data_IF_451728484283
#
_entry.id   IF_451728484283
#
_cell.length_a   1.000
_cell.length_b   1.000
_cell.length_c   1.000
_cell.angle_alpha   90.00
_cell.angle_beta   90.00
_cell.angle_gamma   90.00
#
_symmetry.space_group_name_H-M   'P 1'
#
loop_
_entity.id
_entity.type
_entity.pdbx_description
1 polymer ?
#
# COMPACT_ATOMS: atom_id res chain seq x y z
N UNK A 1 -30.41 -21.13 -3.88
CA UNK A 1 -29.25 -20.87 -5.06
C UNK A 1 -27.90 -21.35 -4.62
N UNK A 2 -27.15 -22.33 -5.24
CA UNK A 2 -25.97 -23.02 -5.52
C UNK A 2 -25.24 -21.86 -5.37
N UNK A 3 -24.30 -21.18 -4.27
CA UNK A 3 -23.74 -19.98 -4.33
C UNK A 3 -22.57 -20.90 -4.76
N UNK A 4 -22.00 -20.67 -6.26
CA UNK A 4 -20.69 -20.91 -6.61
C UNK A 4 -19.82 -20.13 -5.44
N UNK A 5 -18.11 -20.83 -5.32
CA UNK A 5 -17.22 -20.52 -4.88
C UNK A 5 -16.98 -19.66 -5.43
N UNK A 6 -16.28 -18.50 -4.71
CA UNK A 6 -15.33 -17.59 -5.31
C UNK A 6 -14.09 -18.36 -6.44
N UNK A 7 -13.97 -17.75 -6.83
CA UNK A 7 -12.84 -18.23 -8.36
C UNK A 7 -11.72 -17.44 -8.05
N UNK A 8 -11.41 -17.63 -6.88
CA UNK A 8 -9.55 -16.99 -6.24
C UNK A 8 -8.95 -16.60 -7.77
N UNK A 9 -8.53 -17.57 -8.29
CA UNK A 9 -7.32 -17.84 -9.58
C UNK A 9 -7.20 -16.60 -10.91
N UNK A 10 -9.10 -15.66 -10.51
CA UNK A 10 -8.94 -14.59 -11.73
C UNK A 10 -9.25 -13.65 -10.90
N UNK A 11 -8.56 -13.09 -9.26
CA UNK A 11 -8.84 -12.29 -8.73
C UNK A 11 -7.57 -11.91 -8.05
N UNK A 12 -7.31 -10.22 -8.67
CA UNK A 12 -6.17 -9.99 -8.67
C UNK A 12 -5.78 -9.32 -6.80
N UNK A 13 -7.42 -8.84 -6.49
CA UNK A 13 -6.75 -8.51 -4.73
C UNK A 13 -6.96 -9.78 -4.12
N UNK A 14 -7.08 -11.37 -3.88
CA UNK A 14 -6.51 -12.34 -3.53
C UNK A 14 -5.34 -12.51 -3.76
N UNK A 15 -4.96 -12.22 -5.00
CA UNK A 15 -3.20 -12.28 -5.30
C UNK A 15 -2.26 -11.44 -4.54
N UNK A 16 -3.00 -10.05 -4.44
CA UNK A 16 -2.18 -9.10 -3.91
C UNK A 16 -2.21 -9.36 -2.15
N UNK A 17 -3.06 -9.84 -1.34
CA UNK A 17 -3.30 -10.33 -0.65
C UNK A 17 -1.98 -11.29 -0.22
N UNK A 18 -2.33 -11.97 -0.62
CA UNK A 18 -1.46 -13.54 -1.03
C UNK A 18 0.48 -13.06 -0.76
N UNK A 19 0.51 -11.82 -2.03
CA UNK A 19 1.97 -11.02 -1.52
C UNK A 19 1.80 -10.78 -0.66
N UNK A 20 1.27 -9.88 0.08
CA UNK A 20 0.98 -9.46 0.98
C UNK A 20 1.75 -9.87 2.53
N UNK A 21 1.42 -11.10 2.41
CA UNK A 21 1.21 -12.24 3.72
C UNK A 21 2.61 -12.86 3.33
N UNK A 22 3.55 -12.95 2.20
CA UNK A 22 5.05 -13.36 2.28
C UNK A 22 5.72 -12.44 3.04
N UNK A 23 5.34 -11.40 2.78
CA UNK A 23 6.66 -10.60 4.14
C UNK A 23 6.64 -10.96 5.54
N UNK A 24 7.29 -11.90 5.80
CA UNK A 24 7.50 -12.22 7.22
C UNK A 24 8.03 -11.71 7.73
N UNK A 25 8.23 -11.23 9.54
CA UNK A 25 9.43 -11.14 10.28
C UNK A 25 10.44 -12.51 10.02
N UNK A 26 11.82 -11.35 9.43
CA UNK A 26 13.09 -12.39 9.92
C UNK A 26 13.52 -11.85 10.75
N UNK A 27 14.29 -12.74 11.37
CA UNK A 27 15.40 -12.62 12.76
C UNK A 27 16.35 -11.93 11.95
N UNK A 28 16.48 -10.84 13.21
CA UNK A 28 17.08 -9.91 13.15
C UNK A 28 18.45 -9.52 14.31
N UNK A 29 19.12 -8.68 14.13
CA UNK A 29 20.24 -8.73 15.44
C UNK A 29 20.40 -7.06 15.62
N UNK A 30 19.13 -6.20 15.49
CA UNK A 30 19.09 -4.80 15.42
C UNK A 30 17.82 -4.24 16.62
N UNK A 31 17.09 -5.72 16.54
CA UNK A 31 15.90 -5.31 17.33
C UNK A 31 14.64 -5.19 16.42
N UNK A 32 13.90 -5.27 16.80
CA UNK A 32 12.15 -5.16 16.21
C UNK A 32 11.65 -4.24 15.47
N UNK A 33 10.91 -3.94 14.45
CA UNK A 33 10.18 -2.76 13.92
C UNK A 33 9.06 -3.44 13.92
N UNK A 34 7.64 -2.63 14.51
CA UNK A 34 6.60 -2.88 13.57
C UNK A 34 6.08 -1.68 12.79
N UNK A 35 4.97 -2.21 11.50
CA UNK A 35 4.56 -1.70 10.96
C UNK A 35 3.39 -1.71 10.45
N UNK A 36 2.49 -0.64 11.19
CA UNK A 36 1.00 -0.44 10.54
C UNK A 36 0.41 -0.98 9.03
N UNK A 37 -0.55 -2.38 9.13
CA UNK A 37 -0.71 -2.86 7.76
C UNK A 37 -1.91 -2.23 7.58
N UNK A 38 -1.75 -0.59 7.07
CA UNK A 38 -2.97 -0.06 6.81
C UNK A 38 -2.30 1.27 5.65
N UNK A 39 -3.25 2.15 5.16
CA UNK A 39 -3.11 2.94 3.99
C UNK A 39 -2.16 2.54 2.87
N UNK A 40 -1.55 3.73 2.83
CA UNK A 40 0.13 3.52 2.42
C UNK A 40 0.30 2.45 1.98
N UNK A 41 1.15 1.39 3.12
CA UNK A 41 1.39 0.31 3.44
C UNK A 41 1.05 -1.35 2.66
N UNK A 42 -0.31 -0.70 2.05
CA UNK A 42 -1.09 -2.30 1.18
C UNK A 42 -0.26 -2.39 -0.04
N UNK A 43 0.83 -0.93 -0.53
CA UNK A 43 1.76 -1.17 -1.69
C UNK A 43 3.01 -0.65 -0.92
N UNK A 44 3.51 0.30 -0.07
CA UNK A 44 4.97 0.46 0.39
C UNK A 44 5.39 -1.05 1.42
N UNK A 45 4.86 -1.47 2.18
CA UNK A 45 5.43 -2.77 2.81
C UNK A 45 6.41 -3.57 2.23
N UNK A 46 6.57 -4.31 0.68
CA UNK A 46 7.70 -4.33 0.67
C UNK A 46 8.68 -3.90 0.36
N UNK A 47 8.65 -2.71 0.02
CA UNK A 47 9.42 -1.03 0.22
C UNK A 47 10.34 -0.99 1.93
N UNK A 48 10.05 -1.08 2.72
CA UNK A 48 9.72 -0.70 3.95
C UNK A 48 10.39 -1.80 4.65
N UNK A 49 9.74 -3.54 4.23
CA UNK A 49 10.07 -4.60 4.71
C UNK A 49 11.69 -4.98 4.37
N UNK A 50 11.86 -5.00 2.73
CA UNK A 50 13.47 -5.25 2.66
C UNK A 50 14.29 -3.86 3.08
N UNK A 51 14.15 -2.60 3.44
CA UNK A 51 14.76 -1.54 3.98
C UNK A 51 15.16 -2.35 5.49
N UNK A 52 14.06 -2.51 5.85
CA UNK A 52 14.60 -2.52 7.75
C UNK A 52 15.26 -3.97 7.99
N UNK A 53 14.78 -4.91 6.97
CA UNK A 53 15.31 -6.17 6.75
C UNK A 53 16.62 -6.42 6.54
N UNK A 54 17.05 -5.43 5.36
CA UNK A 54 18.47 -5.31 5.16
C UNK A 54 19.33 -4.63 6.17
N UNK A 55 18.52 -3.29 6.80
CA UNK A 55 19.38 -2.70 7.86
C UNK A 55 19.83 -3.93 9.24
N UNK A 56 18.88 -5.14 9.10
CA UNK A 56 19.33 -6.00 10.36
C UNK A 56 18.00 -6.12 11.50
N UNK A 57 16.66 -5.50 11.48
CA UNK A 57 15.81 -5.86 12.25
C UNK A 57 14.57 -6.74 11.59
N UNK A 58 14.43 -7.33 13.01
CA UNK A 58 12.88 -8.08 12.39
C UNK A 58 11.90 -6.90 12.49
N UNK A 59 10.97 -7.41 10.72
CA UNK A 59 9.85 -6.60 10.57
C UNK A 59 8.53 -7.12 10.74
N UNK A 60 7.95 -6.58 11.76
CA UNK A 60 6.69 -7.40 11.88
C UNK A 60 5.27 -6.13 11.46
N UNK A 61 4.24 -6.70 10.95
CA UNK A 61 2.89 -6.25 10.66
C UNK A 61 1.93 -6.28 11.67
N UNK A 62 1.16 -5.45 11.80
CA UNK A 62 0.21 -5.33 12.95
C UNK A 62 -0.93 -6.69 11.87
N UNK A 63 -1.82 -7.20 12.35
CA UNK A 63 -2.61 -7.83 12.12
C UNK A 63 -3.21 -7.81 10.57
N UNK A 64 -3.76 -8.28 9.66
CA UNK A 64 -5.04 -8.00 8.79
C UNK A 64 -6.36 -7.15 9.98
N UNK A 65 -6.73 -5.96 9.18
CA UNK A 65 -7.75 -5.60 9.54
C UNK A 65 -9.23 -6.35 9.71
N UNK A 66 -9.84 -5.97 10.98
CA UNK A 66 -10.67 -6.42 11.34
C UNK A 66 -12.19 -5.58 11.77
N UNK A 67 -13.01 -5.92 12.12
CA UNK A 67 -14.21 -5.25 13.06
C UNK A 67 -13.37 -4.90 14.20
N UNK A 68 -12.92 -5.99 14.99
CA UNK A 68 -12.39 -5.58 16.34
C UNK A 68 -11.02 -5.18 16.21
N UNK A 69 -10.61 -5.17 15.43
CA UNK A 69 -9.73 -4.66 15.67
C UNK A 69 -9.89 -2.92 15.36
N UNK A 70 -10.20 -2.81 14.09
CA UNK A 70 -11.20 -1.08 14.23
C UNK A 70 -12.08 -0.79 15.84
N UNK A 71 -12.84 -1.28 16.29
CA UNK A 71 -13.02 -1.47 17.74
C UNK A 71 -12.78 -0.99 18.69
N UNK A 72 -11.55 -2.08 18.91
CA UNK A 72 -10.49 -1.75 19.68
C UNK A 72 -9.72 -0.08 19.49
N UNK A 73 -9.33 0.32 18.36
CA UNK A 73 -8.72 1.47 18.16
C UNK A 73 -9.64 2.85 18.26
N UNK A 74 -11.02 2.51 18.15
CA UNK A 74 -12.22 3.66 17.94
C UNK A 74 -11.98 4.83 18.94
N UNK A 75 -11.67 4.66 19.89
CA UNK A 75 -11.50 5.29 21.29
C UNK A 75 -10.85 7.07 20.79
N UNK A 76 -9.92 6.65 20.18
CA UNK A 76 -8.69 7.12 19.89
C UNK A 76 -8.60 7.81 18.93
N UNK A 77 -9.85 7.95 17.66
CA UNK A 77 -10.36 8.29 16.63
C UNK A 77 -10.48 10.30 17.06
N UNK A 78 -9.88 10.94 16.78
CA UNK A 78 -10.04 12.26 17.05
C UNK A 78 -11.10 12.56 16.55
N UNK A 79 -11.61 12.29 14.98
CA UNK A 79 -13.08 12.89 14.40
C UNK A 79 -13.51 12.00 13.59
N UNK A 80 -14.81 12.40 13.65
CA UNK A 80 -15.71 11.47 12.74
C UNK A 80 -15.82 11.62 10.91
N UNK A 81 -15.16 13.01 10.87
CA UNK A 81 -15.10 12.69 9.24
C UNK A 81 -13.28 12.46 8.86
N UNK A 82 -13.08 11.53 9.32
CA UNK A 82 -11.78 11.11 8.92
C UNK A 82 -12.33 10.06 7.90
N UNK A 83 -11.83 9.62 6.73
CA UNK A 83 -12.36 8.20 6.11
C UNK A 83 -11.96 7.04 7.09
N UNK A 84 -12.69 5.66 6.57
CA UNK A 84 -12.83 4.91 6.85
C UNK A 84 -11.29 3.90 7.38
N UNK A 85 -10.72 4.49 6.28
CA UNK A 85 -9.41 3.39 5.91
C UNK A 85 -8.42 4.16 6.84
N UNK A 86 -8.44 5.78 7.37
CA UNK A 86 -7.61 5.99 8.33
C UNK A 86 -7.72 5.55 9.49
N UNK A 87 -8.84 5.42 9.99
CA UNK A 87 -9.84 5.14 11.66
C UNK A 87 -9.10 3.82 11.74
N UNK A 88 -9.00 2.84 11.03
CA UNK A 88 -8.63 1.44 11.38
C UNK A 88 -7.12 2.04 11.23
N UNK A 89 -6.30 2.95 11.13
CA UNK A 89 -4.60 2.62 11.56
C UNK A 89 -4.65 3.11 13.34
N UNK A 90 -5.84 3.40 13.71
CA UNK A 90 -5.72 3.08 15.41
C UNK A 90 -5.90 2.07 16.21
N UNK A 91 -6.56 1.11 15.15
CA UNK A 91 -6.20 -0.52 16.10
C UNK A 91 -5.41 -1.05 15.07
N UNK A 92 -4.84 -0.71 14.28
CA UNK A 92 -3.44 -1.02 14.06
C UNK A 92 -2.28 -0.48 14.91
N UNK A 93 -2.05 0.40 15.12
CA UNK A 93 -1.08 1.14 16.43
C UNK A 93 -1.43 -0.04 17.66
N UNK A 94 -2.65 0.60 18.11
CA UNK A 94 -2.86 -0.23 19.46
C UNK A 94 -2.66 -2.26 19.08
N UNK A 95 -2.79 -2.46 17.92
CA UNK A 95 -2.30 -3.95 18.28
C UNK A 95 -0.81 -3.68 18.09
N UNK A 96 0.23 -3.25 17.39
CA UNK A 96 1.46 -3.30 17.24
C UNK A 96 2.15 -2.46 18.78
N UNK A 97 1.87 -1.96 19.51
CA UNK A 97 2.09 -1.45 20.88
C UNK A 97 1.45 -3.13 21.78
N UNK A 98 0.91 -4.01 21.44
CA UNK A 98 1.01 -4.70 22.27
C UNK A 98 2.16 -5.99 21.95
N UNK A 99 2.92 -5.74 21.38
CA UNK A 99 3.55 -6.56 20.74
C UNK A 99 5.22 -6.89 20.89
N UNK A 100 5.61 -5.95 21.91
CA UNK A 100 6.79 -5.76 22.87
C UNK A 100 7.82 -5.57 21.64
N UNK A 101 7.69 -4.23 20.98
CA UNK A 101 8.55 -4.13 19.62
C UNK A 101 9.56 -3.12 20.15
N UNK A 102 11.21 -2.86 19.26
CA UNK A 102 11.95 -1.97 19.91
C UNK A 102 11.09 -0.72 19.54
N UNK A 103 10.53 -0.70 18.24
CA UNK A 103 9.86 0.38 17.37
C UNK A 103 9.09 0.31 16.78
N UNK A 104 7.88 1.31 15.90
CA UNK A 104 7.02 1.41 15.70
C UNK A 104 7.40 2.59 14.49
N UNK A 105 7.08 1.91 13.29
CA UNK A 105 7.79 3.08 12.28
C UNK A 105 6.30 3.08 11.64
N UNK A 106 5.99 4.24 11.28
CA UNK A 106 4.57 4.94 10.09
C UNK A 106 5.12 6.12 9.92
N UNK A 107 5.72 6.84 8.73
CA UNK A 107 6.84 8.06 8.42
C UNK A 107 5.30 8.72 7.54
N UNK A 108 5.56 9.59 7.55
CA UNK A 108 4.51 11.06 6.96
C UNK A 108 5.71 11.06 5.69
N UNK A 109 4.52 10.46 4.71
CA UNK A 109 4.96 10.55 2.90
C UNK A 109 4.03 11.59 2.43
N UNK A 110 4.67 12.58 2.00
CA UNK A 110 4.00 13.79 1.19
C UNK A 110 3.59 13.37 -0.25
N UNK A 111 5.22 12.90 -0.93
CA UNK A 111 5.80 12.56 -2.05
C UNK A 111 5.82 10.90 -1.82
N UNK A 112 4.57 10.49 -3.19
CA UNK A 112 5.05 9.37 -3.06
C UNK A 112 6.24 9.23 -4.78
N UNK A 113 6.34 7.59 -5.17
CA UNK A 113 7.50 7.24 -6.23
C UNK A 113 6.65 7.99 -7.41
N UNK A 114 7.26 8.52 -8.02
CA UNK A 114 6.32 9.22 -9.71
C UNK A 114 6.56 7.78 -10.88
N UNK A 115 5.78 8.21 -11.06
CA UNK A 115 4.95 6.72 -12.06
C UNK A 115 4.96 7.85 -13.33
N UNK A 116 5.17 8.93 -13.60
CA UNK A 116 5.58 9.91 -15.08
C UNK A 116 3.90 9.73 -15.35
N UNK A 117 3.02 9.38 -14.54
CA UNK A 117 1.25 9.61 -15.51
C UNK A 117 0.70 11.01 -14.68
N UNK A 118 0.92 11.50 -13.50
CA UNK A 118 0.95 13.09 -13.03
C UNK A 118 1.13 14.28 -13.55
N UNK A 119 1.15 15.21 -13.29
CA UNK A 119 1.56 16.54 -13.38
C UNK A 119 2.44 16.31 -11.50
N UNK A 120 2.18 16.24 -10.81
CA UNK A 120 3.12 16.02 -9.62
C UNK A 120 2.44 14.46 -9.10
N UNK A 121 3.10 14.01 -8.03
CA UNK A 121 3.34 13.04 -7.66
C UNK A 121 2.88 12.73 -5.80
N UNK A 122 1.95 13.85 -5.21
CA UNK A 122 1.41 13.54 -3.99
C UNK A 122 0.58 12.59 -3.38
N UNK A 123 1.07 12.29 -2.18
CA UNK A 123 0.01 11.58 -1.43
C UNK A 123 -1.48 12.71 -1.27
N UNK A 124 -2.39 11.76 -1.12
CA UNK A 124 -3.55 12.24 -0.18
C UNK A 124 -3.01 12.90 1.04
N UNK A 125 -3.94 14.00 1.81
CA UNK A 125 -3.11 14.74 2.95
C UNK A 125 -3.18 13.59 4.39
N UNK A 126 -4.25 12.74 3.85
CA UNK A 126 -4.39 12.07 5.01
C UNK A 126 -3.66 10.93 4.96
N UNK A 127 -3.32 10.32 4.30
CA UNK A 127 -2.38 9.06 3.70
C UNK A 127 -0.99 9.84 4.00
N UNK A 128 -1.00 11.72 3.37
CA UNK A 128 1.18 11.83 3.91
C UNK A 128 0.92 11.97 5.42
N UNK A 129 0.21 12.22 6.27
CA UNK A 129 0.23 13.10 7.51
C UNK A 129 -0.54 12.39 9.02
N UNK A 130 -1.04 11.30 8.38
CA UNK A 130 -1.97 10.45 9.24
C UNK A 130 -1.10 9.98 10.75
N UNK A 131 0.17 9.82 10.44
CA UNK A 131 0.98 9.88 11.62
C UNK A 131 0.82 10.55 12.45
N UNK A 132 1.34 11.85 12.42
CA UNK A 132 0.95 13.02 13.54
C UNK A 132 -0.44 12.97 13.87
N UNK A 133 -1.35 12.51 13.59
CA UNK A 133 -3.04 12.35 14.26
C UNK A 133 -2.34 11.41 15.11
N UNK A 134 -2.25 10.00 14.66
CA UNK A 134 -1.53 8.67 15.35
C UNK A 134 -0.62 9.32 16.63
N UNK A 135 0.05 10.10 16.92
CA UNK A 135 0.74 10.51 17.45
C UNK A 135 0.42 11.58 18.51
N UNK A 136 -0.17 12.11 18.45
CA UNK A 136 -1.47 13.12 19.19
C UNK A 136 -2.48 12.85 19.99
N UNK A 137 -2.76 11.43 19.59
CA UNK A 137 -4.15 10.90 19.77
C UNK A 137 -3.94 9.63 20.73
N UNK A 138 -2.96 8.80 20.26
CA UNK A 138 -2.85 7.45 20.62
C UNK A 138 -1.95 7.43 21.84
N UNK A 139 -2.75 6.84 23.23
CA UNK A 139 -2.04 7.06 24.56
C UNK A 139 -0.87 5.76 24.67
N UNK A 140 -0.99 4.61 24.02
CA UNK A 140 -0.34 3.39 23.51
C UNK A 140 1.30 3.74 23.18
N UNK A 141 1.26 5.19 21.88
CA UNK A 141 2.59 5.40 21.51
C UNK A 141 3.61 5.97 23.20
N UNK A 142 2.64 6.37 24.10
CA UNK A 142 3.48 6.99 25.39
C UNK A 142 4.73 5.68 25.34
N UNK A 143 5.94 6.16 25.49
CA UNK A 143 7.04 5.00 26.06
C UNK A 143 7.70 4.70 24.96
N UNK A 144 6.58 4.22 24.22
CA UNK A 144 7.18 3.65 22.58
C UNK A 144 7.85 4.30 21.73
N UNK A 145 8.99 4.04 21.13
CA UNK A 145 9.70 4.76 19.82
C UNK A 145 9.27 4.87 18.89
N UNK A 146 8.16 5.93 18.48
CA UNK A 146 7.04 5.89 17.77
C UNK A 146 8.41 6.96 16.54
N UNK A 147 8.00 6.02 14.96
CA UNK A 147 8.98 6.90 14.14
C UNK A 147 8.08 7.18 13.12
N UNK A 148 7.61 8.30 13.15
CA UNK A 148 7.22 9.44 12.40
C UNK A 148 7.87 10.77 11.26
N UNK A 149 8.99 10.67 11.10
CA UNK A 149 9.38 11.62 10.40
C UNK A 149 8.77 11.32 8.98
N UNK A 150 9.22 13.02 8.64
CA UNK A 150 9.08 13.08 7.06
C UNK A 150 10.14 12.61 6.09
N UNK A 151 9.56 11.83 5.56
CA UNK A 151 10.48 10.63 4.37
C UNK A 151 9.91 10.63 3.14
N UNK A 152 10.76 11.16 2.08
CA UNK A 152 10.63 10.92 0.49
C UNK A 152 11.31 10.10 -0.30
N UNK A 153 10.82 9.07 -1.07
CA UNK A 153 11.11 7.85 -1.35
C UNK A 153 11.25 7.98 -2.80
N UNK A 154 11.07 9.21 -3.09
CA UNK A 154 10.99 10.10 -4.86
C UNK A 154 12.23 10.08 -5.29
N UNK A 155 12.87 10.12 -4.34
CA UNK A 155 14.45 10.71 -4.51
C UNK A 155 15.42 9.58 -3.88
N UNK A 156 15.70 8.60 -4.86
CA UNK A 156 16.54 7.54 -3.47
C UNK A 156 18.16 8.49 -3.53
N UNK A 157 18.82 8.92 -3.90
CA UNK A 157 20.07 9.98 -3.25
C UNK A 157 19.73 10.94 -1.79
N UNK A 158 18.57 11.62 -1.89
CA UNK A 158 17.96 12.15 -1.01
C UNK A 158 17.37 11.42 0.07
N UNK A 159 17.04 10.60 -0.09
CA UNK A 159 16.10 9.37 0.86
C UNK A 159 17.21 8.84 1.32
N UNK A 160 18.38 8.25 0.94
CA UNK A 160 19.27 8.03 1.56
C UNK A 160 20.22 9.04 2.56
N UNK A 161 20.61 9.75 2.03
CA UNK A 161 20.98 10.80 3.37
C UNK A 161 20.25 11.45 4.51
N UNK A 162 19.43 11.46 4.05
CA UNK A 162 17.78 12.43 5.18
C UNK A 162 18.05 10.79 6.15
N UNK A 163 17.75 9.41 5.76
CA UNK A 163 17.78 8.51 6.35
C UNK A 163 18.77 7.82 7.43
N UNK A 164 19.74 8.55 6.85
CA UNK A 164 21.32 7.82 7.05
C UNK A 164 21.89 9.34 8.22
N UNK A 165 21.66 10.56 7.89
CA UNK A 165 21.96 11.59 8.34
C UNK A 165 21.00 11.95 9.78
N UNK A 166 19.74 12.34 9.63
CA UNK A 166 18.83 13.11 10.18
C UNK A 166 17.83 12.18 11.03
N UNK A 167 17.41 10.86 10.14
CA UNK A 167 16.27 9.85 11.21
C UNK A 167 17.07 8.91 11.90
N UNK A 168 17.85 8.09 11.32
CA UNK A 168 18.46 6.80 12.20
C UNK A 168 19.19 7.25 12.90
N UNK A 169 19.78 7.91 13.46
CA UNK A 169 20.39 8.67 14.40
C UNK A 169 19.88 9.06 15.52
N UNK A 170 18.63 9.47 15.37
CA UNK A 170 17.91 9.61 16.55
C UNK A 170 16.95 8.66 17.43
N UNK A 171 16.91 7.83 16.88
CA UNK A 171 16.53 6.07 17.20
C UNK A 171 17.37 5.18 17.55
N UNK A 172 18.34 5.21 16.76
CA UNK A 172 19.24 3.92 16.16
C UNK A 172 20.68 4.50 16.42
N UNK A 173 21.89 3.77 17.05
CA UNK A 173 23.16 4.01 17.13
C UNK A 173 23.32 3.32 15.96
N UNK A 174 25.25 3.27 15.36
CA UNK A 174 25.62 2.51 14.91
C UNK A 174 25.49 1.93 13.45
N UNK A 175 25.11 2.69 12.76
CA UNK A 175 24.20 2.53 11.59
C UNK A 175 24.96 3.18 10.37
N UNK A 176 25.83 2.79 9.02
CA UNK A 176 26.16 3.72 8.65
C UNK A 176 25.80 3.81 7.92
N UNK A 177 26.07 5.31 6.74
CA UNK A 177 25.61 5.43 5.46
C UNK A 177 25.73 4.36 3.97
N UNK A 178 26.60 3.88 4.36
CA UNK A 178 26.82 2.60 3.72
C UNK A 178 25.78 1.28 3.15
N UNK A 179 25.45 1.10 4.78
CA UNK A 179 24.61 0.44 5.05
C UNK A 179 23.35 0.56 4.92
N UNK A 180 22.62 1.72 4.97
CA UNK A 180 21.61 2.65 4.51
C UNK A 180 21.80 2.87 3.26
N UNK A 181 22.38 3.12 2.60
CA UNK A 181 22.64 2.83 0.83
C UNK A 181 22.47 1.61 0.23
N UNK A 182 23.15 0.67 1.23
CA UNK A 182 22.16 -0.97 0.65
C UNK A 182 21.09 -1.53 1.15
N UNK A 183 20.80 -0.93 1.69
CA UNK A 183 19.32 -1.03 2.80
C UNK A 183 18.33 -0.61 1.57
N UNK A 184 18.64 1.05 0.87
CA UNK A 184 17.51 2.02 -0.21
C UNK A 184 17.41 1.17 -1.06
N UNK A 185 19.03 0.75 -1.42
CA UNK A 185 19.09 -0.33 -3.20
C UNK A 185 18.30 -1.74 -2.89
N UNK A 186 17.98 -2.56 -1.85
CA UNK A 186 17.38 -3.63 -1.41
C UNK A 186 15.90 -3.29 -1.74
N UNK A 187 15.37 -2.33 -0.97
CA UNK A 187 14.30 -1.91 -0.89
C UNK A 187 13.18 -0.87 -2.26
N UNK A 188 14.22 -0.36 -2.87
CA UNK A 188 13.28 -0.12 -4.79
C UNK A 188 13.44 -1.44 -5.01
N UNK A 189 14.35 -2.21 -5.38
CA UNK A 189 14.63 -3.83 -6.21
C UNK A 189 13.39 -4.26 -5.63
N UNK A 190 13.17 -4.34 -4.28
CA UNK A 190 12.00 -5.38 -3.95
C UNK A 190 10.48 -4.64 -4.32
N UNK A 191 10.43 -3.37 -4.08
CA UNK A 191 9.14 -2.54 -4.49
C UNK A 191 9.09 -2.77 -6.66
N UNK A 192 9.86 -2.49 -7.08
CA UNK A 192 9.91 -3.01 -8.26
C UNK A 192 9.53 -4.51 -8.64
N UNK A 193 9.66 -5.29 -8.03
CA UNK A 193 9.61 -6.48 -8.02
C UNK A 193 8.40 -7.28 -7.57
N UNK A 194 7.88 -6.53 -6.67
CA UNK A 194 6.39 -6.61 -6.23
C UNK A 194 5.68 -6.18 -7.09
N UNK A 195 5.47 -4.95 -7.85
CA UNK A 195 4.64 -4.39 -8.30
C UNK A 195 4.89 -4.73 -10.33
N UNK A 196 5.79 -5.45 -10.35
CA UNK A 196 6.07 -6.24 -11.63
C UNK A 196 5.23 -7.53 -11.55
N UNK A 197 5.27 -8.19 -10.53
CA UNK A 197 4.41 -9.22 -9.95
C UNK A 197 2.99 -9.14 -10.38
N UNK A 198 2.48 -8.04 -9.63
CA UNK A 198 0.70 -7.25 -9.83
C UNK A 198 0.95 -7.23 -11.37
N UNK A 199 1.73 -6.58 -11.98
CA UNK A 199 1.55 -6.47 -13.29
C UNK A 199 0.93 -7.75 -14.20
N UNK A 200 2.23 -8.48 -14.19
CA UNK A 200 2.41 -9.98 -14.67
C UNK A 200 1.31 -10.76 -14.64
N UNK A 201 0.70 -10.61 -13.02
CA UNK A 201 -0.16 -11.58 -12.61
C UNK A 201 -1.80 -10.94 -13.06
N UNK A 202 -1.78 -9.52 -13.03
CA UNK A 202 -3.10 -8.85 -13.69
C UNK A 202 -3.35 -9.17 -15.31
N UNK A 203 -1.63 -9.33 -16.24
CA UNK A 203 -1.76 -9.53 -17.61
C UNK A 203 -2.54 -10.79 -17.76
N UNK A 204 -1.88 -11.83 -16.70
CA UNK A 204 -2.18 -13.92 -17.22
C UNK A 204 -4.15 -13.41 -16.66
N UNK A 205 -4.28 -12.61 -15.91
CA UNK A 205 -5.94 -12.75 -14.76
C UNK A 205 -6.87 -12.77 -16.38
N UNK A 206 -6.29 -11.53 -17.25
CA UNK A 206 -6.85 -10.51 -18.15
C UNK A 206 -6.71 -11.40 -19.93
N UNK A 207 -6.13 -12.46 -19.69
CA UNK A 207 -5.81 -13.78 -21.01
C UNK A 207 -6.47 -14.99 -20.70
N UNK A 208 -6.43 -15.09 -19.24
CA UNK A 208 -7.15 -16.53 -18.88
C UNK A 208 -8.72 -16.29 -18.81
N UNK A 209 -9.12 -14.68 -18.48
CA UNK A 209 -10.23 -14.82 -18.51
C UNK A 209 -11.23 -14.31 -20.17
N UNK A 210 -10.58 -13.65 -20.98
CA UNK A 210 -10.45 -13.62 -22.30
C UNK A 210 -10.69 -15.32 -22.65
N UNK A 211 -9.79 -16.02 -22.80
CA UNK A 211 -9.64 -17.46 -23.22
C UNK A 211 -11.11 -18.60 -22.88
N UNK A 212 -11.43 -17.79 -21.56
CA UNK A 212 -12.58 -18.23 -21.10
C UNK A 212 -14.06 -17.81 -21.25
N UNK A 213 -14.15 -16.51 -22.33
CA UNK A 213 -15.21 -15.59 -22.62
C UNK A 213 -16.08 -15.05 -21.27
N UNK A 214 -15.05 -14.98 -20.23
CA UNK A 214 -15.54 -14.20 -18.95
C UNK A 214 -15.91 -12.51 -19.31
N UNK A 215 -16.37 -12.12 -18.72
CA UNK A 215 -16.36 -10.28 -18.36
C UNK A 215 -14.70 -10.31 -17.47
N UNK A 216 -14.28 -8.92 -17.98
CA UNK A 216 -13.09 -8.12 -16.99
C UNK A 216 -14.07 -7.37 -16.26
N UNK A 217 -13.51 -7.59 -14.99
CA UNK A 217 -13.99 -6.12 -14.32
C UNK A 217 -12.66 -5.40 -13.53
N UNK A 218 -12.51 -4.31 -14.11
CA UNK A 218 -11.47 -3.52 -13.46
C UNK A 218 -11.41 -2.96 -12.18
N UNK A 219 -11.30 -3.25 -11.10
CA UNK A 219 -11.86 -3.14 -9.68
C UNK A 219 -11.04 -1.66 -9.14
N UNK A 220 -10.86 -0.52 -10.03
CA UNK A 220 -10.39 0.50 -9.58
C UNK A 220 -9.77 1.28 -8.22
N UNK A 221 -9.19 1.79 -7.62
CA UNK A 221 -9.20 1.78 -6.14
C UNK A 221 -7.84 2.43 -5.60
N UNK A 222 -7.86 2.66 -4.45
CA UNK A 222 -6.34 3.08 -3.87
C UNK A 222 -5.25 1.64 -3.03
N UNK A 223 -4.45 1.78 -3.06
CA UNK A 223 -3.35 0.06 -2.55
C UNK A 223 -4.24 -0.11 -1.68
N UNK A 224 -4.88 0.70 -0.57
CA UNK A 224 -5.82 0.00 1.00
C UNK A 224 -7.16 -0.62 0.54
N UNK A 225 -7.30 0.07 -0.37
CA UNK A 225 -8.75 -1.22 -0.70
C UNK A 225 -8.32 -2.52 -1.06
N UNK A 226 -7.29 -2.54 -1.00
CA UNK A 226 -6.84 -4.73 -0.84
C UNK A 226 -7.08 -4.82 0.80
N UNK A 227 -7.45 -3.85 1.81
CA UNK A 227 -7.97 -4.65 2.79
C UNK A 227 -9.05 -5.12 2.86
N UNK A 228 -9.50 -6.13 3.97
CA UNK A 228 -10.78 -6.65 3.61
C UNK A 228 -12.08 -5.87 4.58
N UNK A 229 -11.44 -5.14 5.10
CA UNK A 229 -12.72 -4.04 6.30
C UNK A 229 -12.48 -2.98 5.17
N UNK A 230 -11.98 -2.43 4.24
CA UNK A 230 -12.13 -1.26 3.45
C UNK A 230 -13.06 -2.15 2.24
N UNK A 231 -12.51 -3.34 1.61
CA UNK A 231 -13.18 -3.54 -0.01
C UNK A 231 -14.38 -4.50 0.47
N UNK A 232 -14.81 -4.72 1.79
CA UNK A 232 -16.24 -5.61 2.11
C UNK A 232 -16.51 -6.45 1.24
N UNK A 233 -15.13 -7.32 0.74
CA UNK A 233 -15.51 -8.71 -0.01
C UNK A 233 -16.09 -8.42 -1.47
N UNK A 234 -16.31 -7.82 -1.80
CA UNK A 234 -16.63 -6.76 -3.09
C UNK A 234 -15.78 -7.66 -4.67
N UNK A 235 -14.47 -7.79 -4.19
CA UNK A 235 -13.92 -8.66 -4.87
C UNK A 235 -14.24 -9.98 -5.54
N UNK A 236 -14.75 -11.01 -4.12
CA UNK A 236 -15.05 -12.22 -4.51
C UNK A 236 -16.79 -12.27 -4.93
N UNK A 237 -17.71 -11.11 -4.65
CA UNK A 237 -18.85 -10.96 -5.15
C UNK A 237 -19.05 -10.98 -6.05
N UNK A 238 -17.98 -9.72 -7.05
CA UNK A 238 -17.77 -9.39 -8.98
C UNK A 238 -17.51 -11.55 -9.01
N UNK A 239 -16.30 -11.90 -8.87
CA UNK A 239 -15.85 -13.76 -9.27
C UNK A 239 -17.12 -14.30 -8.78
N UNK A 240 -17.58 -14.32 -8.25
CA UNK A 240 -19.09 -15.20 -7.69
C UNK A 240 -20.15 -15.26 -9.03
N UNK A 241 -20.09 -13.99 -9.27
CA UNK A 241 -20.85 -13.43 -10.67
C UNK A 241 -20.04 -13.95 -12.18
N UNK A 242 -18.95 -14.80 -11.60
CA UNK A 242 -18.34 -15.29 -13.18
C UNK A 242 -17.91 -14.37 -14.02
N UNK A 243 -17.25 -12.89 -13.07
CA UNK A 243 -16.32 -12.06 -13.70
C UNK A 243 -15.33 -12.39 -13.22
N UNK A 244 -13.86 -11.78 -14.13
CA UNK A 244 -12.46 -11.73 -13.19
C UNK A 244 -12.47 -10.25 -12.83
N UNK A 245 -11.33 -10.16 -11.94
CA UNK A 245 -11.35 -8.92 -11.34
C UNK A 245 -9.30 -8.65 -11.22
N UNK A 246 -9.76 -7.69 -11.75
CA UNK A 246 -8.14 -7.01 -11.81
C UNK A 246 -7.84 -5.60 -11.28
N UNK A 247 -6.97 -5.11 -10.78
CA UNK A 247 -6.61 -3.40 -10.47
C UNK A 247 -5.84 -2.38 -11.54
N UNK A 248 -6.73 -1.55 -11.08
CA UNK A 248 -6.01 -0.10 -12.03
C UNK A 248 -4.23 -0.61 -12.18
N UNK A 249 -3.68 -0.69 -11.13
CA UNK A 249 -1.97 -0.42 -10.88
C UNK A 249 -1.35 -1.41 -11.98
N UNK A 250 -2.03 -2.68 -12.56
CA UNK A 250 -1.96 -3.87 -13.58
C UNK A 250 -2.12 -3.10 -14.46
N UNK A 251 -2.57 -2.10 -14.70
CA UNK A 251 -3.17 -2.10 -16.36
C UNK A 251 -2.65 0.01 -16.34
N UNK A 252 -2.24 0.34 -15.57
CA UNK A 252 -2.33 2.13 -15.96
C UNK A 252 -0.77 2.40 -16.53
N UNK A 253 -0.08 1.22 -16.47
CA UNK A 253 1.56 1.62 -17.12
C UNK A 253 1.28 1.40 -18.78
N UNK A 254 -0.44 0.94 -19.31
CA UNK A 254 -0.24 0.62 -20.64
C UNK A 254 -0.50 2.05 -21.73
N UNK A 255 -0.11 3.28 -20.68
CA UNK A 255 -0.73 4.22 -21.62
C UNK A 255 0.36 5.48 -20.41
N UNK A 256 0.58 6.41 -21.73
CA UNK A 256 1.54 7.23 -21.81
C UNK A 256 0.71 8.33 -20.62
N UNK A 257 1.43 9.59 -20.21
CA UNK A 257 0.65 10.61 -19.82
C UNK A 257 -0.20 11.37 -20.72
N UNK A 258 -1.03 11.56 -20.51
CA UNK A 258 -2.04 12.48 -21.27
C UNK A 258 -2.72 13.75 -20.31
N UNK A 259 -3.36 15.04 -21.27
CA UNK A 259 -3.69 16.69 -20.64
C UNK A 259 -5.21 15.39 -19.31
N UNK A 260 -5.88 16.03 -18.65
CA UNK A 260 -6.27 16.06 -18.18
C UNK A 260 -7.05 17.24 -17.56
N UNK A 261 -8.72 17.38 -17.97
CA UNK A 261 -9.56 18.57 -17.62
C UNK A 261 -9.74 18.93 -15.88
N UNK A 262 -8.63 18.36 -14.74
CA UNK A 262 -8.58 18.49 -13.49
C UNK A 262 -7.43 18.36 -13.18
N UNK A 263 -6.55 18.88 -12.41
CA UNK A 263 -5.08 18.72 -11.42
C UNK A 263 -5.22 17.71 -11.38
N UNK A 264 -4.21 16.94 -11.93
CA UNK A 264 -3.38 15.69 -12.12
C UNK A 264 -2.01 15.55 -11.20
N UNK A 265 -2.31 15.90 -9.68
CA UNK A 265 -1.50 16.23 -8.64
C UNK A 265 -0.52 14.91 -7.65
N UNK A 266 -2.22 13.83 -7.41
CA UNK A 266 -2.01 12.73 -6.75
C UNK A 266 -1.53 11.51 -7.12
N UNK A 267 -0.77 10.73 -6.99
CA UNK A 267 -0.11 9.12 -7.73
C UNK A 267 -1.21 8.36 -8.29
N UNK A 268 -2.06 8.32 -6.86
CA UNK A 268 -3.39 7.03 -6.63
C UNK A 268 -4.41 7.75 -7.66
N UNK A 269 -4.58 8.94 -7.98
CA UNK A 269 -5.65 9.42 -9.09
C UNK A 269 -4.79 9.20 -10.54
N UNK A 270 -4.17 9.81 -10.48
CA UNK A 270 -3.08 9.50 -12.11
C UNK A 270 -3.18 8.03 -12.62
N UNK A 271 -2.97 6.79 -11.58
CA UNK A 271 -3.26 5.60 -12.20
C UNK A 271 -4.82 5.52 -12.14
N UNK A 272 -5.61 5.98 -11.39
CA UNK A 272 -7.10 5.46 -12.17
C UNK A 272 -7.24 6.26 -13.37
N UNK A 273 -7.07 7.29 -13.73
CA UNK A 273 -7.05 8.21 -14.63
C UNK A 273 -6.55 7.51 -15.70
N UNK A 274 -5.20 6.99 -15.76
CA UNK A 274 -4.62 6.40 -16.71
C UNK A 274 -5.45 4.64 -16.66
N UNK A 275 -5.70 3.89 -15.97
CA UNK A 275 -6.58 2.52 -16.38
C UNK A 275 -7.87 3.01 -17.02
N UNK A 276 -8.91 4.35 -16.49
CA UNK A 276 -9.78 4.45 -17.67
C UNK A 276 -9.52 4.89 -18.45
N UNK A 277 -8.29 5.78 -18.83
CA UNK A 277 -8.07 5.60 -20.61
C UNK A 277 -7.70 4.31 -21.56
N UNK A 278 -6.97 3.76 -20.30
CA UNK A 278 -6.76 2.45 -21.02
C UNK A 278 -7.84 1.57 -21.54
N UNK A 279 -8.89 1.18 -20.40
CA UNK A 279 -10.27 0.99 -21.28
C UNK A 279 -10.90 1.36 -22.03
N UNK A 280 -10.69 3.30 -22.03
CA UNK A 280 -11.19 3.52 -23.30
C UNK A 280 -11.03 3.34 -24.52
N UNK A 281 -9.74 3.18 -24.81
CA UNK A 281 -8.70 2.74 -25.83
C UNK A 281 -9.17 1.54 -26.36
N UNK A 282 -9.12 -0.29 -25.44
CA UNK A 282 -9.69 -1.11 -26.22
C UNK A 282 -10.84 -1.12 -26.27
N UNK A 283 -11.99 -0.60 -25.95
CA UNK A 283 -13.58 -0.62 -25.79
C UNK A 283 -14.22 0.53 -27.14
N UNK A 284 -12.91 0.76 -27.70
CA UNK A 284 -13.46 1.82 -29.00
C UNK A 284 -14.43 1.25 -29.93
N UNK A 285 -14.68 -0.38 -29.79
CA UNK A 285 -15.16 -1.19 -30.68
C UNK A 285 -17.07 -0.91 -30.44
N UNK A 286 -16.69 -1.00 -29.14
CA UNK A 286 -18.14 -0.96 -28.83
C UNK A 286 -19.28 0.65 -29.12
N UNK A 287 -20.58 0.46 -29.96
CA UNK A 287 -21.33 1.53 -29.76
C UNK A 287 -22.08 1.83 -28.67
N UNK A 288 -21.63 3.04 -27.76
CA UNK A 288 -22.44 3.73 -27.14
C UNK A 288 -24.12 3.28 -27.14
N UNK A 289 -24.98 2.88 -26.41
CA UNK A 289 -26.29 2.68 -26.74
C UNK A 289 -26.71 4.16 -26.44
N UNK A 290 -27.54 4.72 -27.18
CA UNK A 290 -28.51 5.88 -27.00
C UNK A 290 -29.20 5.85 -25.31
#
# INVERSE_FOLDING_TARGET
MTGKSADDSLNLYAYKQQLLAEYKPVPGSRGSIGIPLCLGFYELLPFWWAFWTKLGFAVHTSPVSSRGLYLAGQATIPSDTACFPAKLSHGHIKALSQMQLDAIFYPCLTYNVDEGLGDNHYNCPVVAYYPEVLAGNCPELEGTKFIYDYVGIHRPKDFVHKMAKNILPKYFGGISEKEVQAAADAAYAEYESHMAKIRVKGSEIIDEARRQGKRIIVLAGRPYHVDPEVNHGIDRLITRHGAAVVTEDSISNRVQKFPTSVLNQWTYHSRLYAAAKYLSLIHISEPTRP
#
